data_IF_893462227598
#
_entry.id   IF_893462227598
#
_cell.length_a   1.000
_cell.length_b   1.000
_cell.length_c   1.000
_cell.angle_alpha   90.00
_cell.angle_beta   90.00
_cell.angle_gamma   90.00
#
_symmetry.space_group_name_H-M   'P 1'
#
loop_
_entity.id
_entity.type
_entity.pdbx_description
1 polymer ?
#
# COMPACT_ATOMS: atom_id res chain seq x y z
N UNK A 1 32.93 -13.18 -32.16
CA UNK A 1 33.90 -12.43 -30.55
C UNK A 1 32.93 -11.10 -30.27
N UNK A 2 33.61 -9.95 -30.29
CA UNK A 2 33.08 -8.69 -29.87
C UNK A 2 31.12 -8.26 -29.91
N UNK A 3 30.46 -8.52 -30.80
CA UNK A 3 29.18 -8.29 -30.78
C UNK A 3 28.39 -9.14 -30.05
N UNK A 4 28.99 -10.43 -30.01
CA UNK A 4 28.05 -11.09 -29.13
C UNK A 4 28.06 -10.55 -27.09
N UNK A 5 29.16 -10.64 -27.06
CA UNK A 5 29.63 -9.94 -25.68
C UNK A 5 28.77 -8.39 -25.05
N UNK A 6 28.66 -8.03 -26.10
CA UNK A 6 27.98 -6.22 -26.35
C UNK A 6 26.79 -6.63 -26.09
N UNK A 7 25.58 -7.69 -26.89
CA UNK A 7 24.73 -8.14 -26.79
C UNK A 7 24.64 -8.69 -25.55
N UNK A 8 25.38 -9.43 -24.89
CA UNK A 8 25.05 -10.22 -23.47
C UNK A 8 25.44 -8.96 -22.24
N UNK A 9 26.05 -8.20 -23.00
CA UNK A 9 26.76 -7.15 -21.26
C UNK A 9 25.03 -5.93 -21.46
N UNK A 10 24.45 -5.46 -22.76
CA UNK A 10 23.08 -5.17 -22.76
C UNK A 10 22.21 -5.71 -22.06
N UNK A 11 21.99 -6.66 -22.33
CA UNK A 11 20.84 -8.22 -22.19
C UNK A 11 20.75 -7.68 -20.29
N UNK A 12 22.04 -7.84 -19.70
CA UNK A 12 22.28 -7.94 -18.29
C UNK A 12 22.47 -6.84 -17.69
N UNK A 13 22.16 -5.57 -18.48
CA UNK A 13 21.88 -4.29 -18.12
C UNK A 13 20.19 -4.10 -17.78
N UNK A 14 19.67 -4.50 -18.89
CA UNK A 14 18.15 -4.45 -18.87
C UNK A 14 17.69 -5.66 -17.92
N UNK A 15 18.15 -6.16 -17.45
CA UNK A 15 17.56 -7.34 -16.51
C UNK A 15 17.70 -6.84 -15.55
N UNK A 16 19.05 -6.01 -15.09
CA UNK A 16 19.27 -5.21 -13.62
C UNK A 16 18.78 -3.91 -13.54
N UNK A 17 17.92 -3.23 -14.99
CA UNK A 17 17.31 -2.43 -15.02
C UNK A 17 15.60 -2.68 -14.53
N UNK A 18 15.24 -3.91 -14.68
CA UNK A 18 13.84 -4.59 -14.55
C UNK A 18 13.92 -4.30 -12.71
N UNK A 19 14.96 -3.57 -11.41
CA UNK A 19 14.05 -3.43 -10.19
C UNK A 19 12.44 -2.81 -10.38
N UNK A 20 11.83 -3.80 -10.17
CA UNK A 20 10.07 -3.33 -9.65
C UNK A 20 10.88 -2.06 -8.90
N UNK A 21 10.12 -1.42 -9.70
CA UNK A 21 9.73 0.24 -9.30
C UNK A 21 8.17 0.20 -8.79
N UNK A 22 7.89 -0.15 -7.32
CA UNK A 22 7.18 -0.42 -6.65
C UNK A 22 6.69 1.13 -5.94
N UNK A 23 5.74 1.95 -6.91
CA UNK A 23 5.73 3.23 -6.83
C UNK A 23 3.97 2.99 -6.42
N UNK A 24 3.87 4.20 -4.90
CA UNK A 24 2.40 4.20 -4.87
C UNK A 24 1.39 4.89 -5.81
N UNK A 25 -0.17 4.29 -5.45
CA UNK A 25 -1.00 4.66 -6.32
C UNK A 25 -0.86 6.41 -5.93
N UNK A 26 -0.71 7.10 -6.35
CA UNK A 26 -1.29 8.69 -6.24
C UNK A 26 -2.71 8.14 -6.36
N UNK A 27 -3.95 8.44 -5.55
CA UNK A 27 -5.19 8.37 -5.39
C UNK A 27 -5.71 9.62 -5.17
N UNK A 28 -7.01 9.95 -4.51
CA UNK A 28 -8.04 10.90 -4.40
C UNK A 28 -7.21 12.07 -3.00
N UNK A 29 -6.03 11.95 -2.62
CA UNK A 29 -5.46 12.00 -1.47
C UNK A 29 -3.89 11.97 -2.63
N UNK A 30 -3.25 13.02 -1.63
CA UNK A 30 -1.70 13.67 -2.47
C UNK A 30 -0.80 12.62 -1.86
N UNK A 31 -1.03 11.56 -0.77
CA UNK A 31 -0.49 10.25 -0.03
C UNK A 31 -0.18 9.40 -1.05
N UNK A 32 0.94 9.06 -0.83
CA UNK A 32 1.17 7.43 -1.22
C UNK A 32 -0.16 6.75 -0.54
N UNK A 33 -0.25 5.52 -1.94
CA UNK A 33 -1.32 4.42 -0.91
C UNK A 33 -1.57 3.37 -2.19
N UNK A 34 -1.65 2.27 -1.42
CA UNK A 34 -2.01 1.26 -2.47
C UNK A 34 -3.01 -0.03 -1.92
N UNK A 35 -4.16 -0.71 -2.57
CA UNK A 35 -5.19 -0.86 -2.39
C UNK A 35 -5.73 -1.83 -3.85
N UNK A 36 -6.24 -3.25 -3.42
CA UNK A 36 -6.12 -4.14 -4.12
C UNK A 36 -7.04 -5.23 -3.45
N UNK A 37 -7.07 -6.53 -4.17
CA UNK A 37 -7.15 -7.75 -3.58
C UNK A 37 -5.91 -8.67 -3.45
N UNK A 38 -5.71 -9.53 -2.56
CA UNK A 38 -4.97 -10.80 -2.75
C UNK A 38 -5.84 -11.74 -2.33
N UNK A 39 -5.50 -13.20 -3.00
CA UNK A 39 -5.92 -14.17 -2.88
C UNK A 39 -5.11 -14.96 -1.91
N UNK A 40 -6.26 -15.63 -0.69
CA UNK A 40 -6.12 -16.10 0.26
C UNK A 40 -6.32 -17.63 0.36
N UNK A 41 -7.26 -18.12 -0.54
CA UNK A 41 -7.43 -19.30 -0.80
C UNK A 41 -8.28 -19.98 -2.10
N UNK A 42 -8.66 -20.58 -2.96
CA UNK A 42 -9.28 -20.88 -4.09
C UNK A 42 -10.88 -20.21 -3.87
N UNK A 43 -10.94 -18.79 -5.08
CA UNK A 43 -11.93 -18.45 -4.84
C UNK A 43 -12.00 -17.49 -3.24
N UNK A 44 -11.54 -17.29 -2.98
CA UNK A 44 -11.49 -16.64 -2.09
C UNK A 44 -10.40 -15.35 -2.05
N UNK A 45 -10.79 -13.58 -2.27
CA UNK A 45 -9.87 -12.59 -2.57
C UNK A 45 -10.47 -11.92 -0.91
N UNK A 46 -9.46 -11.21 -0.04
CA UNK A 46 -9.49 -10.41 0.72
C UNK A 46 -9.38 -8.96 -0.25
N UNK A 47 -9.70 -7.83 0.79
CA UNK A 47 -9.70 -6.12 -0.02
C UNK A 47 -8.91 -6.43 0.98
N UNK A 48 -7.43 -5.31 0.60
CA UNK A 48 -6.61 -4.16 1.59
C UNK A 48 -6.49 -3.06 0.65
N UNK A 49 -6.39 -1.88 2.36
CA UNK A 49 -6.15 -0.52 1.54
C UNK A 49 -5.03 -0.14 2.52
N UNK A 50 -4.08 -0.15 2.11
CA UNK A 50 -2.71 0.60 2.88
C UNK A 50 -2.53 2.15 2.39
N UNK A 51 -2.02 2.79 3.55
CA UNK A 51 -1.66 4.53 3.37
C UNK A 51 -0.39 4.40 3.99
N UNK A 52 0.88 5.12 2.73
CA UNK A 52 1.98 5.01 3.35
C UNK A 52 1.91 6.08 4.39
N UNK A 53 3.18 6.40 5.19
CA UNK A 53 3.22 7.50 6.49
C UNK A 53 3.09 8.85 5.53
N UNK A 54 2.42 10.04 6.36
CA UNK A 54 1.85 11.36 5.63
C UNK A 54 3.70 11.81 5.35
N UNK A 55 3.98 12.67 4.33
CA UNK A 55 4.58 13.11 4.18
C UNK A 55 6.29 12.84 3.42
N UNK A 56 5.80 11.28 2.97
CA UNK A 56 6.68 10.45 2.39
C UNK A 56 6.40 10.47 1.27
N UNK A 57 7.45 11.23 0.07
CA UNK A 57 7.10 11.09 -1.17
C UNK A 57 7.43 9.90 -2.24
N UNK A 58 8.87 9.67 -1.60
CA UNK A 58 9.39 7.95 -2.03
C UNK A 58 8.77 6.98 -1.17
N UNK A 59 8.26 6.07 -1.58
CA UNK A 59 8.15 4.64 -1.14
C UNK A 59 9.41 4.06 -0.31
N UNK A 60 10.39 3.93 -0.97
CA UNK A 60 11.57 3.78 0.23
C UNK A 60 11.85 4.13 1.00
N UNK A 61 11.08 5.39 1.72
CA UNK A 61 11.85 6.35 2.56
C UNK A 61 10.47 5.90 3.84
N UNK A 62 9.33 5.53 3.37
CA UNK A 62 8.67 4.70 3.91
C UNK A 62 8.71 3.20 4.61
N UNK A 63 9.89 2.37 4.61
CA UNK A 63 10.31 1.45 4.53
C UNK A 63 11.15 1.72 6.32
N UNK A 64 10.89 3.11 6.69
CA UNK A 64 11.62 3.65 8.09
C UNK A 64 10.48 4.08 8.92
N UNK A 65 8.77 3.37 8.21
CA UNK A 65 8.10 3.50 9.62
C UNK A 65 7.07 2.47 9.82
N UNK A 66 7.02 1.90 10.97
CA UNK A 66 6.04 0.53 11.06
C UNK A 66 4.97 0.36 10.18
N UNK A 67 4.63 -0.81 10.29
CA UNK A 67 3.50 -0.97 9.86
C UNK A 67 2.88 -1.50 10.72
N UNK A 68 1.42 -0.84 10.92
CA UNK A 68 0.72 -1.29 11.36
C UNK A 68 -0.32 -1.90 10.83
N UNK A 69 -1.19 -3.28 11.16
CA UNK A 69 -2.61 -3.81 10.15
C UNK A 69 -3.63 -3.81 11.57
N UNK A 70 -4.60 -3.19 10.66
CA UNK A 70 -6.04 -3.09 11.45
C UNK A 70 -6.71 -4.17 11.05
N UNK A 71 -7.53 -4.49 12.03
CA UNK A 71 -8.23 -5.99 11.57
C UNK A 71 -9.65 -4.99 12.27
N UNK A 72 -11.05 -4.62 11.63
CA UNK A 72 -12.43 -4.86 12.22
C UNK A 72 -12.84 -6.00 12.98
N UNK A 73 -13.23 -5.55 14.06
CA UNK A 73 -13.92 -6.80 14.74
C UNK A 73 -15.89 -6.84 14.24
N UNK A 74 -16.31 -7.69 14.92
CA UNK A 74 -17.65 -7.98 14.92
C UNK A 74 -18.02 -9.13 15.39
N UNK A 75 -17.99 -10.26 14.43
CA UNK A 75 -17.48 -10.72 13.10
C UNK A 75 -17.75 -10.03 11.90
N UNK A 76 -17.01 -9.87 10.97
CA UNK A 76 -17.39 -9.47 9.80
C UNK A 76 -17.35 -7.97 9.36
N UNK A 77 -16.83 -7.25 10.09
CA UNK A 77 -16.96 -5.68 9.99
C UNK A 77 -15.30 -5.22 8.81
N UNK A 78 -15.90 -4.63 8.42
CA UNK A 78 -14.96 -3.41 7.03
C UNK A 78 -13.81 -2.87 8.03
N UNK A 79 -12.39 -3.07 8.21
CA UNK A 79 -11.70 -2.40 8.60
C UNK A 79 -11.36 -1.59 7.12
N UNK A 80 -11.26 -1.69 6.14
CA UNK A 80 -11.80 -0.69 5.06
C UNK A 80 -12.39 0.26 4.96
N UNK A 81 -13.76 0.23 5.42
CA UNK A 81 -14.94 0.93 5.71
C UNK A 81 -14.89 1.41 7.11
N UNK A 82 -15.48 0.91 7.71
CA UNK A 82 -15.36 1.23 9.16
C UNK A 82 -14.14 1.76 9.82
N UNK A 83 -13.61 0.82 9.96
CA UNK A 83 -11.94 1.23 10.29
C UNK A 83 -11.40 2.80 9.86
N UNK A 84 -11.64 2.18 8.70
CA UNK A 84 -10.66 3.55 7.81
C UNK A 84 -11.54 5.17 8.18
N UNK A 85 -12.84 5.07 7.81
CA UNK A 85 -13.65 6.11 8.01
C UNK A 85 -14.47 6.81 8.63
N UNK A 86 -14.47 5.83 10.34
CA UNK A 86 -14.95 5.97 11.57
C UNK A 86 -13.78 6.01 12.69
N UNK A 87 -12.78 5.91 12.57
CA UNK A 87 -11.71 5.43 13.60
C UNK A 87 -10.52 5.93 13.15
N UNK A 88 -9.69 5.34 12.06
CA UNK A 88 -8.21 5.98 12.71
C UNK A 88 -7.53 6.09 10.92
N UNK A 89 -8.31 6.06 9.79
CA UNK A 89 -7.99 6.63 8.22
C UNK A 89 -7.52 7.94 8.34
N UNK A 90 -7.12 8.35 7.03
CA UNK A 90 -7.07 9.88 7.03
C UNK A 90 -8.30 10.77 6.36
N UNK A 91 -9.48 9.96 6.34
CA UNK A 91 -10.30 11.08 6.16
C UNK A 91 -11.53 10.55 6.66
N UNK A 92 -12.60 11.50 7.17
CA UNK A 92 -14.31 11.17 7.63
C UNK A 92 -14.83 10.68 6.23
N UNK A 93 -15.91 9.83 6.55
CA UNK A 93 -17.27 9.83 5.61
C UNK A 93 -17.27 10.71 4.92
N UNK A 94 -17.89 12.15 5.12
CA UNK A 94 -17.91 13.30 4.52
C UNK A 94 -17.01 14.04 3.64
N UNK A 95 -15.91 13.23 3.86
CA UNK A 95 -14.17 13.43 2.98
C UNK A 95 -13.72 14.74 3.59
N UNK A 96 -14.22 14.92 4.58
CA UNK A 96 -12.86 16.21 5.83
C UNK A 96 -11.64 15.23 6.18
N UNK A 97 -10.78 15.76 6.13
CA UNK A 97 -9.04 15.24 6.61
C UNK A 97 -9.47 15.24 8.53
N UNK A 98 -8.62 13.72 8.30
CA UNK A 98 -8.73 13.37 9.84
C UNK A 98 -7.22 13.88 10.52
N UNK A 99 -7.38 14.97 11.08
CA UNK A 99 -5.78 15.31 11.57
C UNK A 99 -5.26 14.28 12.85
N UNK A 100 -6.14 13.55 13.20
CA UNK A 100 -5.59 12.50 14.05
C UNK A 100 -5.61 11.04 13.56
N UNK A 101 -4.96 10.60 12.25
CA UNK A 101 -5.34 9.76 11.78
C UNK A 101 -4.36 9.16 12.35
N UNK A 102 -3.77 7.50 12.32
CA UNK A 102 -3.06 7.39 12.27
C UNK A 102 -2.13 7.04 11.41
N UNK A 103 -1.94 6.62 10.13
CA UNK A 103 -1.07 7.18 8.93
C UNK A 103 -0.12 8.44 8.91
N UNK A 104 -0.73 9.36 9.82
CA UNK A 104 0.60 10.59 10.20
C UNK A 104 1.86 10.05 10.94
N UNK A 105 1.70 8.71 11.23
CA UNK A 105 2.89 8.07 12.25
C UNK A 105 3.91 6.77 11.67
N UNK A 106 2.90 5.96 10.98
CA UNK A 106 3.01 4.75 10.35
C UNK A 106 2.15 4.14 9.48
N UNK A 107 3.09 3.47 8.48
CA UNK A 107 2.43 2.81 7.76
C UNK A 107 1.01 1.91 8.03
N UNK A 108 -0.36 2.48 7.35
CA UNK A 108 -1.47 1.97 8.44
C UNK A 108 -2.17 0.84 7.06
N UNK A 109 -2.18 -0.44 7.22
CA UNK A 109 -2.69 -1.28 6.51
C UNK A 109 -4.01 -1.81 7.36
N UNK A 110 -5.03 -1.30 6.45
CA UNK A 110 -6.61 -1.84 6.97
C UNK A 110 -6.88 -3.15 5.74
N UNK A 111 -7.51 -4.34 6.58
CA UNK A 111 -7.93 -5.50 5.50
C UNK A 111 -8.86 -6.01 5.62
N UNK A 112 -10.02 -5.94 4.96
CA UNK A 112 -11.40 -6.34 5.19
C UNK A 112 -11.11 -7.81 5.67
N UNK A 113 -11.84 -8.45 6.73
CA UNK A 113 -11.51 -10.01 6.92
C UNK A 113 -12.71 -10.30 7.89
N UNK A 114 -12.95 -11.69 7.51
CA UNK A 114 -12.43 -12.50 6.55
C UNK A 114 -13.13 -12.36 5.16
N UNK A 115 -12.96 -13.46 4.27
CA UNK A 115 -13.95 -13.96 3.09
C UNK A 115 -15.25 -14.26 3.52
#
# INVERSE_FOLDING_TARGET
GAGVVVVDFLLILAVLSGVCYVSGRKGFLDWNQEYGFVDVRSDAHMFYWMFYVQNVTKIEEASKFPIVIWLQGGPGGSSTGYGNFYEIGPYYVNKTYRTTTWANYVNLLLIDNPV
#
